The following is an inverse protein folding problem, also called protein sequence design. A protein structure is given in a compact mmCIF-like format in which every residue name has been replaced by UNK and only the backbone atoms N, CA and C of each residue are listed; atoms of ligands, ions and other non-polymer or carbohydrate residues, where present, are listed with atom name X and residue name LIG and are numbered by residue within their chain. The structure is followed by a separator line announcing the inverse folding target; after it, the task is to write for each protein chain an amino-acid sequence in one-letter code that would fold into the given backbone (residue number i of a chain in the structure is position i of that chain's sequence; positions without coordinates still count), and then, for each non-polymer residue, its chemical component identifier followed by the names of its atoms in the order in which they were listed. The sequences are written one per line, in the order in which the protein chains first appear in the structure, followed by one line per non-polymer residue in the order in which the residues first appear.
data_IF_153497596758
#
_entry.id   IF_153497596758
#
_cell.length_a   1.000
_cell.length_b   1.000
_cell.length_c   1.000
_cell.angle_alpha   90.00
_cell.angle_beta   90.00
_cell.angle_gamma   90.00
#
_symmetry.space_group_name_H-M   'P 1'
#
loop_
_entity.id
_entity.type
_entity.pdbx_description
1 polymer ?
#
# COMPACT_ATOMS: atom_id res chain seq x y z
N UNK A 1 0.49 -39.96 13.55
CA UNK A 1 1.67 -38.67 12.79
C UNK A 1 1.16 -37.46 13.53
N UNK A 2 2.28 -36.73 14.07
CA UNK A 2 2.25 -35.70 14.45
C UNK A 2 2.84 -34.93 13.60
N UNK A 3 2.03 -34.04 13.13
CA UNK A 3 1.69 -32.44 12.42
C UNK A 3 3.25 -31.44 13.07
N UNK A 4 3.95 -30.90 12.59
CA UNK A 4 4.46 -30.17 13.05
C UNK A 4 4.35 -28.91 12.08
N UNK A 5 3.88 -28.29 13.30
CA UNK A 5 3.45 -26.80 12.73
C UNK A 5 5.08 -25.61 13.17
N UNK A 6 5.21 -25.81 11.77
CA UNK A 6 6.74 -24.91 11.66
C UNK A 6 6.27 -23.28 11.80
N UNK A 7 6.49 -23.09 13.18
CA UNK A 7 5.84 -21.40 13.51
C UNK A 7 6.87 -20.31 12.49
N UNK A 8 6.15 -19.64 11.76
CA UNK A 8 6.73 -18.82 11.13
C UNK A 8 7.47 -17.41 12.12
N UNK A 9 8.43 -17.70 11.92
CA UNK A 9 9.85 -16.61 12.39
C UNK A 9 9.61 -15.28 12.18
N UNK A 10 8.69 -14.46 12.87
CA UNK A 10 8.39 -12.84 12.72
C UNK A 10 9.79 -12.19 13.11
N UNK A 11 10.91 -13.09 14.04
CA UNK A 11 12.09 -12.15 14.11
C UNK A 11 12.80 -11.27 13.24
N UNK A 12 12.59 -11.76 11.84
CA UNK A 12 13.46 -11.12 10.80
C UNK A 12 13.08 -9.45 10.22
N UNK A 13 12.00 -9.54 10.76
CA UNK A 13 11.13 -8.28 10.09
C UNK A 13 10.79 -7.05 11.18
N UNK A 14 11.40 -7.23 12.95
CA UNK A 14 11.10 -6.59 13.74
C UNK A 14 11.97 -5.80 14.13
N UNK A 15 13.84 -6.02 13.63
CA UNK A 15 14.71 -5.38 13.51
C UNK A 15 14.24 -3.93 12.60
N UNK A 16 14.45 -3.94 10.98
CA UNK A 16 14.16 -3.46 9.99
C UNK A 16 12.89 -2.27 10.31
N UNK A 17 11.83 -2.87 11.10
CA UNK A 17 10.82 -2.40 11.66
C UNK A 17 11.26 -0.72 12.33
N UNK A 18 11.79 -1.32 13.59
CA UNK A 18 12.42 -1.01 14.78
C UNK A 18 13.04 0.30 14.54
N UNK A 19 14.23 0.13 13.51
CA UNK A 19 15.57 1.07 13.01
C UNK A 19 14.74 2.02 11.63
N UNK A 20 13.40 1.74 11.24
CA UNK A 20 12.46 2.61 10.48
C UNK A 20 11.76 3.41 11.35
N UNK A 21 11.11 3.20 12.68
CA UNK A 21 10.53 4.05 13.77
C UNK A 21 11.75 4.63 14.07
N UNK A 22 13.26 4.40 14.60
CA UNK A 22 13.95 5.10 15.19
C UNK A 22 14.77 6.23 14.36
N UNK A 23 14.68 5.81 13.33
CA UNK A 23 14.95 6.78 12.20
C UNK A 23 13.96 7.87 12.19
N UNK A 24 12.87 7.37 11.88
CA UNK A 24 11.08 8.58 12.19
C UNK A 24 11.43 8.94 13.80
N UNK A 25 11.49 8.55 14.65
CA UNK A 25 11.83 9.41 15.57
C UNK A 25 12.55 10.46 16.43
N UNK A 26 13.85 9.94 15.30
CA UNK A 26 15.08 10.63 15.82
C UNK A 26 15.14 12.05 14.59
N UNK A 27 14.72 11.84 13.55
CA UNK A 27 14.30 13.27 12.50
C UNK A 27 12.89 13.44 13.12
N UNK A 28 12.04 13.24 13.83
CA UNK A 28 10.67 14.47 14.74
C UNK A 28 11.46 14.94 15.81
N UNK A 29 12.22 14.11 16.36
CA UNK A 29 12.87 15.07 17.63
C UNK A 29 13.74 16.42 17.04
N UNK A 30 14.70 16.11 15.72
CA UNK A 30 15.22 17.53 15.60
C UNK A 30 14.23 18.71 14.94
N UNK A 31 12.71 18.17 14.51
CA UNK A 31 11.92 19.10 13.59
C UNK A 31 10.96 20.72 14.46
N UNK A 32 11.46 20.22 16.08
CA UNK A 32 10.54 21.44 16.60
C UNK A 32 10.68 22.86 16.64
N UNK A 33 11.29 23.38 15.70
CA UNK A 33 12.10 24.76 15.65
C UNK A 33 11.71 25.65 14.71
N UNK A 34 10.95 25.61 13.36
CA UNK A 34 10.39 25.87 12.40
C UNK A 34 9.09 26.64 12.54
N UNK A 35 8.97 27.72 12.81
CA UNK A 35 7.30 28.13 11.92
C UNK A 35 7.11 28.48 10.68
N UNK A 36 6.71 27.43 9.83
CA UNK A 36 6.68 27.75 8.33
C UNK A 36 5.50 28.39 8.05
N UNK A 37 5.38 29.14 7.07
CA UNK A 37 4.42 30.13 6.52
C UNK A 37 3.42 28.80 5.76
N UNK A 38 2.20 29.31 6.16
CA UNK A 38 1.11 28.87 5.48
C UNK A 38 1.48 28.59 4.38
N UNK A 39 1.50 27.50 3.48
CA UNK A 39 1.59 27.12 2.26
C UNK A 39 0.35 26.69 1.83
N UNK A 40 -0.27 27.47 0.98
CA UNK A 40 -1.89 27.29 0.33
C UNK A 40 -1.90 25.74 0.19
N UNK A 41 -2.59 25.11 0.50
CA UNK A 41 -3.65 23.88 1.04
C UNK A 41 -4.01 23.77 -0.10
N UNK A 42 -3.53 22.85 -1.20
CA UNK A 42 -4.19 22.82 -2.68
C UNK A 42 -4.56 21.46 -2.68
N UNK A 43 -5.49 20.83 -3.62
CA UNK A 43 -5.49 19.68 -4.04
C UNK A 43 -4.49 19.29 -4.77
N UNK A 44 -3.97 17.38 -5.09
CA UNK A 44 -2.71 17.76 -5.41
C UNK A 44 -3.38 15.86 -6.33
N UNK A 45 -2.70 16.41 -7.74
CA UNK A 45 -2.84 14.93 -8.06
C UNK A 45 -1.63 14.12 -8.97
N UNK A 46 -1.52 12.93 -9.12
CA UNK A 46 -0.46 12.39 -9.25
C UNK A 46 -0.49 10.82 -9.89
N UNK A 47 0.55 9.69 -9.90
CA UNK A 47 0.66 8.53 -10.55
C UNK A 47 1.49 7.81 -9.65
N UNK A 48 1.33 6.77 -9.33
CA UNK A 48 2.93 5.62 -8.96
C UNK A 48 2.64 4.72 -9.86
N UNK A 49 4.12 3.98 -10.40
CA UNK A 49 4.31 2.58 -10.35
C UNK A 49 4.85 2.19 -9.48
N UNK A 50 4.77 0.60 -9.39
CA UNK A 50 5.17 -0.10 -8.15
C UNK A 50 5.25 -1.30 -8.58
N UNK A 51 6.11 -2.33 -7.91
CA UNK A 51 6.24 -3.41 -7.84
C UNK A 51 6.29 -4.31 -6.86
N UNK A 52 6.00 -5.32 -6.23
CA UNK A 52 5.94 -6.16 -5.32
C UNK A 52 6.44 -7.52 -5.29
N UNK A 53 6.48 -8.02 -4.40
CA UNK A 53 6.27 -9.80 -4.23
C UNK A 53 5.45 -10.24 -3.14
N UNK A 54 4.44 -11.05 -3.08
CA UNK A 54 4.07 -11.78 -1.37
C UNK A 54 3.47 -13.08 -1.66
N UNK A 55 2.56 -13.41 -0.39
CA UNK A 55 2.05 -15.02 -1.06
C UNK A 55 0.60 -14.85 -0.73
N UNK A 56 0.25 -15.91 -0.70
CA UNK A 56 -1.01 -16.15 -0.85
C UNK A 56 -1.04 -16.82 0.88
N UNK A 57 -2.01 -16.55 1.75
CA UNK A 57 -2.22 -16.98 3.48
C UNK A 57 -2.26 -18.02 3.57
N UNK A 58 -2.68 -19.27 2.81
CA UNK A 58 -2.84 -20.30 3.21
C UNK A 58 -1.46 -21.33 2.13
N UNK A 59 -1.13 -20.81 1.23
CA UNK A 59 -0.12 -21.71 0.38
C UNK A 59 1.09 -21.00 0.60
N UNK A 60 2.37 -21.58 0.47
CA UNK A 60 3.68 -20.75 0.51
C UNK A 60 4.21 -20.34 -0.99
N UNK A 61 3.06 -19.64 -1.96
CA UNK A 61 3.36 -19.61 -3.07
C UNK A 61 3.74 -18.06 -3.35
N UNK A 62 4.67 -17.96 -3.97
CA UNK A 62 5.49 -16.87 -4.92
C UNK A 62 4.58 -15.85 -5.76
N UNK A 63 4.17 -14.63 -4.87
CA UNK A 63 3.42 -13.85 -6.10
C UNK A 63 4.00 -12.59 -6.17
N UNK A 64 4.37 -12.74 -7.69
CA UNK A 64 5.09 -10.95 -8.19
C UNK A 64 3.85 -10.63 -8.37
N UNK A 65 3.88 -8.64 -8.05
CA UNK A 65 2.76 -8.01 -8.52
C UNK A 65 3.77 -6.51 -9.01
N UNK A 66 2.72 -5.85 -9.52
CA UNK A 66 3.21 -4.82 -10.33
C UNK A 66 1.47 -3.78 -10.65
N UNK A 67 1.63 -2.51 -10.97
CA UNK A 67 0.62 -1.55 -11.17
C UNK A 67 0.97 -0.22 -11.34
N UNK A 68 0.06 0.65 -11.53
CA UNK A 68 -0.34 2.00 -11.57
C UNK A 68 -1.32 2.60 -10.55
N UNK A 69 -0.58 3.16 -9.68
CA UNK A 69 -2.07 4.11 -8.93
C UNK A 69 -2.05 5.47 -9.31
N UNK A 70 -2.99 5.84 -10.36
CA UNK A 70 -3.81 7.42 -10.11
C UNK A 70 -4.34 7.76 -9.00
N UNK A 71 -3.67 9.07 -8.41
CA UNK A 71 -4.70 9.69 -7.15
C UNK A 71 -4.64 10.93 -6.87
N UNK A 72 -5.55 11.21 -6.17
CA UNK A 72 -6.00 12.41 -5.55
C UNK A 72 -5.96 13.13 -4.44
N UNK A 73 -4.96 13.57 -3.71
CA UNK A 73 -4.67 14.21 -2.26
C UNK A 73 -5.35 15.10 -2.22
N UNK A 74 -6.39 15.33 -1.25
CA UNK A 74 -7.46 16.73 -1.24
C UNK A 74 -6.39 16.44 0.82
N UNK A 75 -6.55 17.90 1.39
CA UNK A 75 -6.50 18.44 2.09
C UNK A 75 -7.33 18.69 2.76
N UNK A 76 -7.16 18.24 4.63
CA UNK A 76 -8.32 18.15 5.16
C UNK A 76 -8.25 19.54 5.73
N UNK A 77 -9.15 20.17 6.68
CA UNK A 77 -9.29 20.94 7.13
C UNK A 77 -8.15 22.11 7.53
N UNK A 78 -7.73 23.21 8.03
CA UNK A 78 -6.45 24.19 8.26
C UNK A 78 -6.16 23.53 9.92
N UNK A 79 -7.48 23.03 10.65
CA UNK A 79 -6.94 22.47 11.84
C UNK A 79 -6.16 21.05 11.59
N UNK A 80 -5.94 20.39 10.85
CA UNK A 80 -5.68 18.93 10.50
C UNK A 80 -4.47 19.42 9.82
N UNK A 81 -3.34 20.28 9.54
CA UNK A 81 -2.61 20.53 8.59
C UNK A 81 -1.93 19.29 8.52
N UNK A 82 -1.51 17.97 9.49
CA UNK A 82 -0.52 16.78 9.05
C UNK A 82 -2.05 16.15 8.32
N UNK A 83 -3.12 16.43 8.18
CA UNK A 83 -3.53 14.67 7.22
C UNK A 83 -4.14 15.82 6.23
N UNK A 84 -4.38 14.81 5.63
CA UNK A 84 -5.07 14.09 3.99
C UNK A 84 -6.15 13.11 3.50
N UNK A 85 -6.90 13.19 3.27
CA UNK A 85 -7.43 12.61 2.98
C UNK A 85 -7.02 12.25 1.08
N UNK A 86 -6.68 10.81 1.05
CA UNK A 86 -6.41 10.14 -0.79
C UNK A 86 -7.18 9.68 -1.45
N UNK A 87 -7.55 9.46 -2.11
CA UNK A 87 -8.11 8.43 -3.31
C UNK A 87 -7.42 8.37 -4.29
N UNK A 88 -7.45 7.21 -4.23
CA UNK A 88 -6.85 5.98 -5.70
C UNK A 88 -7.55 5.11 -6.41
N UNK A 89 -6.77 5.52 -7.59
CA UNK A 89 -7.30 3.97 -9.05
C UNK A 89 -6.10 2.97 -8.42
N UNK A 90 -6.85 1.60 -8.61
CA UNK A 90 -5.78 0.81 -8.35
C UNK A 90 -5.63 -0.31 -9.35
N UNK A 91 -4.62 -0.46 -10.32
CA UNK A 91 -4.29 -0.97 -11.60
C UNK A 91 -3.34 -1.76 -11.59
N UNK A 92 -3.98 -3.31 -10.90
CA UNK A 92 -2.60 -3.92 -10.54
C UNK A 92 -2.67 -5.15 -11.63
N UNK A 93 -1.45 -5.65 -12.18
CA UNK A 93 -1.46 -7.26 -12.64
C UNK A 93 -0.48 -7.96 -11.52
N UNK A 94 -1.07 -9.28 -11.61
CA UNK A 94 -0.20 -10.32 -10.60
C UNK A 94 0.28 -11.74 -11.32
N UNK A 95 1.49 -12.16 -11.24
CA UNK A 95 1.66 -13.83 -11.47
C UNK A 95 1.32 -14.47 -9.95
N UNK A 96 1.34 -15.54 -10.07
CA UNK A 96 1.08 -16.22 -9.37
C UNK A 96 2.03 -17.87 -9.96
N UNK A 97 3.13 -18.04 -9.42
CA UNK A 97 3.98 -19.42 -9.79
C UNK A 97 4.36 -19.35 -10.92
N UNK A 98 4.38 -18.07 -11.56
CA UNK A 98 4.85 -18.13 -13.03
C UNK A 98 3.89 -18.96 -13.57
N UNK A 99 2.48 -19.25 -13.00
CA UNK A 99 1.73 -19.99 -14.02
C UNK A 99 0.47 -19.60 -14.36
N UNK A 100 0.03 -18.63 -13.79
CA UNK A 100 -1.01 -17.44 -14.13
C UNK A 100 -1.34 -16.53 -13.79
N UNK A 101 -1.59 -15.39 -14.72
CA UNK A 101 -1.51 -13.95 -14.73
C UNK A 101 -3.15 -13.75 -14.38
N UNK A 102 -3.00 -12.45 -13.94
CA UNK A 102 -4.20 -12.24 -13.60
C UNK A 102 -4.48 -10.28 -13.52
N UNK A 103 -5.31 -9.63 -13.25
CA UNK A 103 -5.55 -8.43 -13.39
C UNK A 103 -6.24 -7.93 -12.23
N UNK A 104 -6.13 -6.81 -11.74
CA UNK A 104 -7.20 -6.53 -10.46
C UNK A 104 -7.38 -4.94 -10.74
N UNK A 105 -8.71 -4.20 -10.67
CA UNK A 105 -9.02 -2.88 -10.92
C UNK A 105 -10.34 -2.42 -9.94
N UNK A 106 -9.41 -1.60 -9.16
CA UNK A 106 -9.82 -1.30 -7.84
C UNK A 106 -10.04 0.44 -7.68
N UNK A 107 -10.75 0.67 -6.22
CA UNK A 107 -11.09 2.13 -5.70
C UNK A 107 -10.66 2.34 -4.63
N UNK A 108 -9.89 2.82 -3.98
CA UNK A 108 -9.58 2.89 -2.58
C UNK A 108 -9.48 4.48 -1.97
N UNK A 109 -9.84 4.60 -0.85
CA UNK A 109 -9.53 5.80 -0.05
C UNK A 109 -8.70 5.64 1.24
N UNK A 110 -7.95 6.68 1.43
CA UNK A 110 -6.40 6.61 2.31
C UNK A 110 -6.33 7.64 3.53
N UNK A 111 -6.44 7.83 3.99
CA UNK A 111 -6.48 8.36 5.31
C UNK A 111 -4.26 8.71 5.66
N UNK A 112 -3.87 10.06 5.37
CA UNK A 112 -2.25 10.09 4.96
C UNK A 112 -2.13 11.51 6.00
N UNK A 113 -0.69 10.36 7.18
CA UNK A 113 -0.54 11.55 8.46
C UNK A 113 0.41 12.40 7.77
N UNK A 114 1.17 13.52 7.54
CA UNK A 114 2.29 14.01 7.37
C UNK A 114 2.86 14.44 9.13
N UNK A 115 3.39 13.99 9.64
CA UNK A 115 4.14 14.22 10.64
C UNK A 115 5.44 15.27 10.37
N UNK A 116 6.24 15.13 9.30
CA UNK A 116 6.96 15.81 8.93
C UNK A 116 6.92 16.34 7.80
N UNK A 117 6.94 17.53 7.90
CA UNK A 117 6.66 18.76 6.67
C UNK A 117 7.66 19.72 6.33
N UNK A 118 8.39 19.44 5.57
CA UNK A 118 9.83 20.68 5.42
C UNK A 118 9.96 21.59 4.08
N UNK A 119 10.73 22.39 3.58
CA UNK A 119 10.61 22.66 2.15
C UNK A 119 11.44 21.80 0.99
N UNK A 120 12.20 20.53 1.42
CA UNK A 120 12.25 19.85 0.50
C UNK A 120 11.25 18.71 0.31
N UNK A 121 10.24 18.59 1.32
CA UNK A 121 9.73 17.54 1.00
C UNK A 121 8.61 17.43 2.34
N UNK A 122 7.98 16.16 2.72
CA UNK A 122 7.69 15.55 3.80
C UNK A 122 7.58 14.01 3.69
N UNK A 123 7.66 13.57 5.04
CA UNK A 123 7.51 12.39 5.66
C UNK A 123 5.88 11.95 5.73
N UNK A 124 5.67 10.72 5.40
CA UNK A 124 4.02 10.10 5.38
C UNK A 124 3.79 8.95 5.93
N UNK A 125 3.32 8.43 6.48
CA UNK A 125 2.30 7.36 6.90
C UNK A 125 0.77 7.18 6.37
N UNK A 126 0.20 5.95 5.66
CA UNK A 126 -1.34 6.21 5.34
C UNK A 126 -1.31 5.06 5.66
N UNK A 127 -3.03 4.87 5.87
CA UNK A 127 -3.39 3.68 5.88
C UNK A 127 -4.94 3.85 5.09
N UNK A 128 -5.53 2.63 4.75
CA UNK A 128 -6.65 2.83 3.60
C UNK A 128 -7.22 1.24 3.03
N UNK A 129 -8.18 1.58 2.37
CA UNK A 129 -8.95 0.17 1.83
C UNK A 129 -9.89 0.63 0.72
N UNK A 130 -10.19 -0.60 -0.08
CA UNK A 130 -11.18 0.11 -0.76
C UNK A 130 -11.63 -1.49 -1.48
N UNK A 131 -12.02 -1.23 -2.63
CA UNK A 131 -13.21 -2.85 -3.35
C UNK A 131 -12.54 -2.75 -4.63
N UNK A 132 -13.04 -3.60 -5.51
CA UNK A 132 -12.40 -3.99 -7.00
C UNK A 132 -12.67 -5.26 -7.65
N UNK A 133 -12.39 -5.06 -8.36
CA UNK A 133 -12.40 -6.40 -9.65
C UNK A 133 -11.38 -7.36 -9.66
N UNK A 134 -11.44 -8.51 -9.76
CA UNK A 134 -10.30 -9.60 -9.95
C UNK A 134 -11.02 -10.35 -10.69
N UNK A 135 -9.79 -10.74 -11.64
CA UNK A 135 -9.61 -11.17 -13.22
C UNK A 135 -10.05 -12.89 -12.69
N UNK A 136 -8.67 -13.06 -10.95
CA UNK A 136 -8.94 -14.63 -10.77
C UNK A 136 -10.31 -15.17 -10.22
N UNK A 137 -11.40 -14.64 -9.63
CA UNK A 137 -12.59 -14.87 -9.20
C UNK A 137 -13.01 -16.52 -10.01
N UNK A 138 -13.22 -17.06 -11.06
CA UNK A 138 -13.61 -18.17 -11.18
C UNK A 138 -13.28 -19.52 -11.09
N UNK A 139 -11.59 -18.39 -11.65
CA UNK A 139 -10.98 -19.52 -13.49
C UNK A 139 -9.85 -20.61 -11.61
N UNK A 140 -10.00 -20.48 -10.57
CA UNK A 140 -9.20 -21.10 -9.17
C UNK A 140 -9.83 -22.09 -9.04
N UNK A 141 -10.87 -22.58 -9.27
CA UNK A 141 -11.74 -23.71 -8.85
C UNK A 141 -11.25 -24.97 -9.32
N UNK A 142 -11.02 -24.82 -10.81
CA UNK A 142 -11.25 -26.16 -11.80
C UNK A 142 -9.82 -26.84 -12.06
N UNK A 143 -9.48 -27.37 -10.98
CA UNK A 143 -8.41 -28.41 -10.84
C UNK A 143 -7.39 -28.97 -9.82
N UNK A 144 -7.22 -27.45 -9.53
CA UNK A 144 -5.90 -27.96 -8.52
C UNK A 144 -6.36 -26.80 -7.48
N UNK A 145 -6.17 -28.36 -6.56
CA UNK A 145 -6.88 -28.64 -4.74
C UNK A 145 -5.31 -27.77 -3.72
N UNK A 146 -4.21 -26.80 -4.94
CA UNK A 146 -3.62 -25.83 -3.83
C UNK A 146 -3.32 -25.02 -4.58
N UNK A 147 -4.61 -24.07 -5.30
CA UNK A 147 -4.74 -22.50 -5.22
C UNK A 147 -5.98 -22.00 -5.00
N UNK A 148 -5.94 -22.01 -2.88
CA UNK A 148 -7.38 -21.52 -2.91
C UNK A 148 -7.53 -20.06 -3.13
N UNK A 149 -7.06 -19.25 -3.78
CA UNK A 149 -6.59 -17.59 -3.96
C UNK A 149 -8.10 -16.93 -3.55
N UNK A 150 -8.60 -16.93 -3.86
CA UNK A 150 -9.78 -16.33 -4.16
C UNK A 150 -11.03 -16.95 -4.34
N UNK A 151 -12.57 -16.74 -3.85
CA UNK A 151 -13.45 -17.72 -3.72
C UNK A 151 -14.18 -17.34 -5.06
N UNK A 152 -15.38 -17.66 -5.15
CA UNK A 152 -16.58 -17.37 -6.05
C UNK A 152 -16.89 -16.14 -7.30
N UNK A 153 -16.25 -14.76 -6.37
CA UNK A 153 -16.67 -13.98 -6.97
C UNK A 153 -15.58 -13.06 -7.34
N UNK A 154 -15.49 -12.27 -8.08
CA UNK A 154 -14.54 -11.25 -9.10
C UNK A 154 -14.84 -10.18 -8.10
N UNK A 155 -15.04 -9.84 -7.04
CA UNK A 155 -15.14 -8.51 -6.34
C UNK A 155 -14.77 -8.95 -5.09
N UNK A 156 -13.38 -8.00 -4.74
CA UNK A 156 -12.49 -8.13 -3.86
C UNK A 156 -12.56 -7.13 -3.20
N UNK A 157 -12.47 -7.03 -1.75
CA UNK A 157 -11.97 -6.09 -0.99
C UNK A 157 -10.61 -5.96 -0.80
N UNK A 158 -9.87 -4.59 -0.68
CA UNK A 158 -8.39 -4.73 0.19
C UNK A 158 -8.29 -3.84 1.09
N UNK A 159 -7.41 -4.23 1.98
CA UNK A 159 -7.15 -2.98 2.67
C UNK A 159 -5.22 -2.71 2.59
N UNK A 160 -4.50 -1.28 3.09
CA UNK A 160 -3.12 -1.47 2.91
C UNK A 160 -2.85 -0.63 3.94
N UNK A 161 -1.61 -0.75 4.23
CA UNK A 161 -0.95 0.75 5.08
C UNK A 161 0.51 0.90 4.59
N UNK A 162 1.31 2.02 4.48
CA UNK A 162 2.38 2.59 4.29
C UNK A 162 2.75 3.43 4.97
N UNK A 163 4.22 3.79 4.26
CA UNK A 163 4.82 5.31 4.97
C UNK A 163 5.82 5.46 3.29
N UNK A 164 6.04 6.65 3.58
CA UNK A 164 6.87 7.16 2.59
C UNK A 164 7.77 8.68 2.40
N UNK A 165 8.23 8.69 1.58
CA UNK A 165 8.73 10.20 1.45
C UNK A 165 8.26 11.14 0.31
N UNK A 166 7.78 12.42 0.05
CA UNK A 166 7.78 13.46 -1.03
C UNK A 166 8.83 13.89 -1.17
N UNK A 167 9.24 14.14 -1.77
CA UNK A 167 10.49 15.17 -2.14
C UNK A 167 10.05 15.90 -3.30
N UNK A 168 9.86 17.72 -2.62
CA UNK A 168 9.51 18.77 -3.74
C UNK A 168 10.62 19.05 -4.45
N UNK A 169 10.83 18.58 -5.78
CA UNK A 169 11.70 19.17 -6.99
C UNK A 169 10.98 20.30 -7.10
N UNK A 170 9.66 20.99 -7.82
CA UNK A 170 9.33 22.19 -8.14
C UNK A 170 8.70 22.74 -6.96
N UNK A 171 8.30 23.94 -6.89
CA UNK A 171 6.85 24.82 -6.37
C UNK A 171 5.42 23.68 -6.50
N UNK A 172 5.34 23.25 -7.40
CA UNK A 172 4.25 22.45 -8.00
C UNK A 172 4.33 20.83 -8.35
N UNK A 173 5.47 20.22 -8.18
CA UNK A 173 5.79 19.04 -8.10
C UNK A 173 7.01 18.40 -7.26
N UNK A 174 6.13 17.16 -6.79
CA UNK A 174 7.03 15.59 -5.71
C UNK A 174 7.33 15.14 -6.29
N UNK A 175 8.53 14.50 -6.19
CA UNK A 175 8.73 12.84 -6.06
C UNK A 175 7.92 12.19 -5.11
N UNK A 176 7.56 10.89 -5.29
CA UNK A 176 6.88 10.14 -4.30
C UNK A 176 7.89 8.40 -4.43
N UNK A 177 7.98 8.36 -3.15
CA UNK A 177 8.42 6.99 -2.80
C UNK A 177 8.14 6.17 -1.45
N UNK A 178 7.76 5.11 -1.82
CA UNK A 178 6.82 5.19 -0.89
C UNK A 178 7.01 2.86 -0.07
N UNK A 179 7.02 2.45 0.47
CA UNK A 179 6.66 1.27 0.76
C UNK A 179 5.11 0.99 1.43
N UNK A 180 4.29 -0.04 0.64
CA UNK A 180 3.08 -0.29 1.07
C UNK A 180 2.90 -1.71 1.14
N UNK A 181 2.23 -2.38 1.94
CA UNK A 181 1.34 -3.77 2.62
C UNK A 181 0.25 -3.57 1.87
N UNK A 182 -0.29 -4.47 0.84
CA UNK A 182 -1.54 -4.53 0.52
C UNK A 182 -1.94 -6.23 1.31
N UNK A 183 -3.02 -6.34 1.95
CA UNK A 183 -4.14 -7.27 1.99
C UNK A 183 -5.26 -7.36 1.16
N UNK A 184 -5.39 -7.96 0.22
CA UNK A 184 -6.67 -8.37 -0.58
C UNK A 184 -7.16 -9.61 -0.42
N UNK A 185 -8.78 -9.45 0.10
CA UNK A 185 -9.60 -10.54 0.36
C UNK A 185 -11.16 -10.48 -0.25
N UNK A 186 -11.14 -11.73 -0.29
CA UNK A 186 -13.27 -11.52 -0.21
C UNK A 186 -13.48 -10.78 0.66
N UNK A 187 -14.38 -9.74 0.59
CA UNK A 187 -15.00 -9.04 1.68
C UNK A 187 -15.98 -9.74 2.92
N UNK A 188 -16.46 -10.76 2.16
CA UNK A 188 -17.86 -11.88 2.80
C UNK A 188 -17.47 -13.22 2.75
N UNK A 189 -15.88 -13.14 2.20
CA UNK A 189 -15.86 -14.61 2.75
C UNK A 189 -15.46 -15.34 4.09
N UNK A 190 -15.39 -15.95 4.99
CA UNK A 190 -15.36 -16.25 5.99
C UNK A 190 -13.48 -17.45 6.37
N UNK A 191 -13.37 -17.59 5.35
CA UNK A 191 -12.19 -19.07 5.01
C UNK A 191 -10.73 -18.33 4.87
N UNK A 192 -10.63 -17.31 5.20
CA UNK A 192 -9.16 -16.79 5.74
C UNK A 192 -8.12 -16.60 4.30
N UNK A 193 -8.95 -16.75 3.50
CA UNK A 193 -8.37 -16.31 2.17
C UNK A 193 -8.25 -15.13 1.64
N UNK A 194 -6.58 -15.05 1.62
CA UNK A 194 -6.45 -13.46 0.98
C UNK A 194 -4.89 -13.78 -0.02
N UNK A 195 -4.46 -12.28 -0.24
CA UNK A 195 -3.26 -12.21 -0.51
C UNK A 195 -2.69 -11.14 0.06
N UNK A 196 -1.23 -11.74 0.39
CA UNK A 196 -0.56 -10.33 0.77
C UNK A 196 0.90 -9.75 0.34
N UNK A 197 0.82 -8.59 -0.02
CA UNK A 197 1.84 -8.29 -0.96
C UNK A 197 2.57 -7.11 -0.09
N UNK A 198 3.89 -6.90 -0.80
CA UNK A 198 4.96 -6.12 -0.10
C UNK A 198 5.26 -5.48 -1.50
N UNK A 199 5.39 -4.12 -1.39
CA UNK A 199 5.42 -3.25 -2.50
C UNK A 199 6.11 -2.19 -1.89
N UNK A 200 6.81 -1.53 -2.94
CA UNK A 200 7.92 -0.37 -3.42
C UNK A 200 7.02 0.18 -4.83
N UNK A 201 6.80 1.99 -4.07
CA UNK A 201 6.03 2.54 -4.92
C UNK A 201 6.92 3.78 -5.55
N UNK A 202 7.10 4.30 -7.04
CA UNK A 202 8.05 5.33 -7.20
C UNK A 202 6.85 5.80 -7.67
N UNK A 203 6.14 7.63 -7.38
CA UNK A 203 5.35 8.24 -8.21
C UNK A 203 5.52 9.45 -8.32
N UNK A 204 5.30 10.39 -8.92
CA UNK A 204 4.82 11.52 -8.86
C UNK A 204 3.52 12.44 -8.77
N UNK A 205 3.91 13.41 -7.70
CA UNK A 205 2.59 14.26 -8.18
C UNK A 205 3.23 15.68 -7.88
N UNK A 206 1.24 16.24 -8.19
CA UNK A 206 1.28 17.63 -9.15
C UNK A 206 0.54 18.45 -8.57
N UNK A 207 0.61 19.70 -8.33
CA UNK A 207 -0.53 21.05 -7.44
C UNK A 207 -1.07 21.75 -9.02
#
# INVERSE_FOLDING_TARGET
MKKNCTGVSYKGYLLPALIILLIIGSIVSYSYGEEEKEQERRAKWGFSVFGGIGDAIHSKTDLEIYGVIPHVTLPLHKKWKYWDIEFEGNFFYYNIHKMHDFYFLGLSNNIVFKPIQKKWGSLFLLIGGGLGYDSAGKRLRRGDSDAPLMGDQHFAGFCHGGAGVLFNISRGTALRVEYRFYHISEPFDTSDRGLNTHNILFGISFR
#
